data_IF_975594500393
#
_entry.id   IF_975594500393
#
_cell.length_a   1.000
_cell.length_b   1.000
_cell.length_c   1.000
_cell.angle_alpha   90.00
_cell.angle_beta   90.00
_cell.angle_gamma   90.00
#
_symmetry.space_group_name_H-M   'P 1'
#
loop_
_entity.id
_entity.type
_entity.pdbx_description
1 polymer ?
#
# COMPACT_ATOMS: atom_id res chain seq x y z
N UNK A 1 3.85 4.43 -16.34
CA UNK A 1 3.46 5.37 -15.33
C UNK A 1 2.66 5.35 -14.91
N UNK A 2 1.74 5.40 -13.65
CA UNK A 2 0.50 5.88 -13.43
C UNK A 2 0.43 7.19 -13.97
N UNK A 3 -0.71 7.79 -15.07
CA UNK A 3 -0.87 9.12 -15.14
C UNK A 3 -1.48 10.02 -14.29
N UNK A 4 -1.01 11.25 -13.77
CA UNK A 4 -1.66 12.23 -12.70
C UNK A 4 -2.20 12.64 -13.31
N UNK A 5 -3.48 12.46 -13.74
CA UNK A 5 -3.98 13.58 -15.32
C UNK A 5 -5.51 14.26 -13.88
N UNK A 6 -5.55 13.50 -12.50
CA UNK A 6 -7.21 13.95 -12.23
C UNK A 6 -6.67 14.82 -11.30
N UNK A 7 -7.04 15.71 -10.84
CA UNK A 7 -7.17 16.42 -9.44
C UNK A 7 -7.22 15.49 -8.58
N UNK A 8 -5.91 16.01 -7.34
CA UNK A 8 -5.80 15.39 -6.11
C UNK A 8 -6.91 15.00 -5.50
N UNK A 9 -8.04 16.13 -5.06
CA UNK A 9 -9.46 15.69 -4.05
C UNK A 9 -10.30 15.05 -5.07
N UNK A 10 -10.33 15.07 -6.44
CA UNK A 10 -11.24 13.90 -6.88
C UNK A 10 -10.67 12.19 -6.86
N UNK A 11 -8.89 12.00 -6.93
CA UNK A 11 -8.49 10.95 -6.71
C UNK A 11 -9.15 10.39 -5.34
N UNK A 12 -8.65 11.31 -4.00
CA UNK A 12 -8.57 11.25 -2.83
C UNK A 12 -10.52 11.22 -2.44
N UNK A 13 -11.23 11.39 -2.90
CA UNK A 13 -12.90 10.93 -2.58
C UNK A 13 -12.81 10.07 -3.37
N UNK A 14 -12.46 9.30 -4.27
CA UNK A 14 -12.51 7.61 -4.83
C UNK A 14 -11.97 7.14 -3.73
N UNK A 15 -10.46 7.33 -3.81
CA UNK A 15 -9.77 6.16 -3.09
C UNK A 15 -10.23 6.30 -1.62
N UNK A 16 -11.16 7.08 -1.08
CA UNK A 16 -11.59 7.16 0.03
C UNK A 16 -12.93 5.88 0.29
N UNK A 17 -13.78 6.22 -0.97
CA UNK A 17 -14.69 5.73 -0.79
C UNK A 17 -14.43 3.51 -1.20
N UNK A 18 -13.01 3.70 -1.63
CA UNK A 18 -13.21 2.86 -2.33
C UNK A 18 -12.25 1.97 -0.77
N UNK A 19 -11.37 2.80 -0.10
CA UNK A 19 -10.79 2.03 1.05
C UNK A 19 -11.81 1.35 2.37
N UNK A 20 -12.67 2.57 2.42
CA UNK A 20 -13.98 2.23 2.96
C UNK A 20 -15.15 1.20 3.05
N UNK A 21 -15.07 0.51 1.58
CA UNK A 21 -15.78 -0.20 1.09
C UNK A 21 -15.16 -1.51 1.37
N UNK A 22 -13.48 -1.95 0.99
CA UNK A 22 -12.71 -3.23 0.88
C UNK A 22 -12.88 -3.40 2.71
N UNK A 23 -12.15 -2.18 3.66
CA UNK A 23 -12.04 -2.07 5.05
C UNK A 23 -13.12 -3.02 5.44
N UNK A 24 -14.74 -2.57 5.44
CA UNK A 24 -15.65 -2.55 5.90
C UNK A 24 -16.33 -3.97 5.18
N UNK A 25 -16.03 -4.53 4.26
CA UNK A 25 -15.57 -6.23 3.54
C UNK A 25 -15.01 -6.58 4.42
N UNK A 26 -13.61 -6.75 4.17
CA UNK A 26 -12.71 -7.69 4.29
C UNK A 26 -11.94 -7.75 5.76
N UNK A 27 -12.57 -6.75 6.76
CA UNK A 27 -12.17 -6.57 8.09
C UNK A 27 -10.48 -6.35 7.96
N UNK A 28 -9.96 -5.89 7.25
CA UNK A 28 -8.21 -5.79 6.94
C UNK A 28 -8.21 -4.39 6.26
N UNK A 29 -7.48 -3.24 6.97
CA UNK A 29 -6.64 -2.45 6.61
C UNK A 29 -6.28 -2.44 5.41
N UNK A 30 -5.80 -1.18 4.57
CA UNK A 30 -6.00 -1.62 3.09
C UNK A 30 -4.43 -1.30 2.80
N UNK A 31 -3.98 -2.01 2.12
CA UNK A 31 -2.13 -1.46 2.23
C UNK A 31 -2.64 -0.49 0.41
N UNK A 32 -1.81 0.88 0.40
CA UNK A 32 -1.75 1.31 -0.83
C UNK A 32 -0.82 0.89 -2.07
N UNK A 33 -0.30 0.72 -2.72
CA UNK A 33 0.98 0.85 -3.68
C UNK A 33 0.82 2.13 -4.57
N UNK A 34 2.28 2.55 -4.73
CA UNK A 34 2.36 3.66 -4.89
C UNK A 34 4.05 3.40 -6.02
N UNK A 35 4.25 4.31 -6.49
CA UNK A 35 5.09 5.06 -7.09
C UNK A 35 5.61 6.49 -6.54
N UNK A 36 6.78 6.70 -6.46
CA UNK A 36 7.23 7.86 -6.34
C UNK A 36 6.24 9.38 -6.60
N UNK A 37 5.98 8.74 -7.86
CA UNK A 37 5.14 10.05 -8.56
C UNK A 37 3.50 9.86 -7.88
N UNK A 38 3.23 9.31 -7.86
CA UNK A 38 1.94 9.13 -7.12
C UNK A 38 1.70 9.16 -5.47
N UNK A 39 2.76 8.71 -4.93
CA UNK A 39 2.54 8.80 -3.38
C UNK A 39 2.93 10.76 -3.26
N UNK A 40 3.38 11.64 -3.83
CA UNK A 40 3.72 12.63 -3.52
C UNK A 40 2.47 13.43 -4.39
N UNK A 41 1.98 12.91 -5.49
CA UNK A 41 0.79 13.22 -5.97
C UNK A 41 -0.54 13.50 -5.45
N UNK A 42 -0.69 11.76 -4.76
CA UNK A 42 -2.25 11.56 -3.88
C UNK A 42 -1.73 11.49 -2.43
N UNK A 43 -0.88 10.70 -2.40
CA UNK A 43 -0.70 9.76 -0.42
C UNK A 43 0.06 10.36 0.20
N UNK A 44 0.74 11.55 0.30
CA UNK A 44 1.73 12.37 0.94
C UNK A 44 0.76 13.13 2.15
N UNK A 45 0.50 12.56 3.33
CA UNK A 45 0.30 12.96 4.30
C UNK A 45 -1.39 12.96 4.45
N UNK A 46 -1.69 12.10 3.24
CA UNK A 46 -3.32 11.21 3.46
C UNK A 46 -3.34 9.80 3.95
N UNK A 47 -4.26 9.45 4.00
CA UNK A 47 -5.18 8.04 4.49
C UNK A 47 -3.85 7.49 5.85
N UNK A 48 -3.07 8.14 7.42
CA UNK A 48 -1.70 8.04 7.42
C UNK A 48 -1.96 6.49 8.41
N UNK A 49 -3.27 5.90 8.37
CA UNK A 49 -3.42 4.74 8.84
C UNK A 49 -3.25 3.61 7.93
N UNK A 50 -2.85 4.14 6.48
CA UNK A 50 -3.07 2.63 5.70
C UNK A 50 -1.22 2.37 4.97
N UNK A 51 -0.98 1.36 5.25
CA UNK A 51 0.47 0.89 4.73
C UNK A 51 0.75 1.49 3.61
N UNK A 52 1.69 1.63 3.21
CA UNK A 52 2.61 1.54 1.54
C UNK A 52 3.35 0.34 1.13
N UNK A 53 2.55 -0.08 0.15
CA UNK A 53 4.22 -0.84 -0.93
C UNK A 53 4.45 0.17 -1.81
N UNK A 54 5.46 0.26 -1.66
CA UNK A 54 6.38 1.42 -2.29
C UNK A 54 7.18 0.52 -3.45
N UNK A 55 7.20 0.99 -4.65
CA UNK A 55 7.81 0.93 -5.90
C UNK A 55 9.17 1.53 -5.98
N UNK A 56 10.35 1.08 -5.99
CA UNK A 56 11.80 1.43 -6.33
C UNK A 56 12.42 0.77 -6.16
N UNK A 57 13.15 0.82 -8.17
CA UNK A 57 13.86 -0.42 -8.54
C UNK A 57 15.30 -0.09 -8.81
N UNK A 58 15.23 1.25 -8.04
CA UNK A 58 16.65 2.03 -8.41
C UNK A 58 17.55 2.18 -7.05
N UNK A 59 16.77 2.00 -5.65
CA UNK A 59 17.42 2.88 -4.51
C UNK A 59 16.72 2.18 -3.45
N UNK A 60 16.84 1.98 -2.34
CA UNK A 60 16.17 1.44 -1.04
C UNK A 60 14.97 2.49 -1.07
N UNK A 61 13.77 2.51 -0.86
CA UNK A 61 12.96 3.59 -0.80
C UNK A 61 13.04 4.74 0.84
N UNK A 62 13.66 5.40 0.56
CA UNK A 62 13.02 6.75 1.26
C UNK A 62 11.93 7.97 1.21
N UNK A 63 11.09 7.61 2.23
CA UNK A 63 10.15 8.71 2.01
C UNK A 63 10.03 9.78 3.19
N UNK A 64 9.39 10.64 3.23
CA UNK A 64 9.27 11.49 4.37
C UNK A 64 8.26 10.61 5.43
N UNK A 65 7.33 10.08 5.21
CA UNK A 65 7.04 9.13 6.21
C UNK A 65 7.81 7.44 6.29
N UNK A 66 8.83 7.55 6.33
CA UNK A 66 9.50 6.45 5.86
C UNK A 66 8.82 4.90 6.30
N UNK A 67 8.36 5.26 7.82
CA UNK A 67 7.42 4.29 9.03
C UNK A 67 6.42 3.62 7.81
N UNK A 68 6.00 4.37 6.67
CA UNK A 68 4.73 4.14 6.85
C UNK A 68 5.08 2.60 5.27
N UNK A 69 5.97 2.60 4.64
CA UNK A 69 5.88 1.82 3.62
C UNK A 69 6.35 0.27 4.56
N UNK A 70 5.63 -0.21 4.03
CA UNK A 70 6.08 -2.02 4.67
C UNK A 70 6.27 -3.52 3.32
N UNK A 71 5.65 -2.96 2.21
CA UNK A 71 6.42 -3.88 1.26
C UNK A 71 6.86 -2.90 -0.11
N UNK A 72 8.36 -3.14 -0.22
CA UNK A 72 9.19 -2.73 -1.51
C UNK A 72 8.88 -3.36 -2.47
N UNK A 73 8.39 -2.75 -3.57
CA UNK A 73 8.81 -3.51 -5.33
C UNK A 73 10.61 -3.02 -5.37
N UNK A 74 10.54 -4.57 -5.37
CA UNK A 74 12.51 -3.86 -5.78
C UNK A 74 13.26 -4.41 -7.49
N UNK A 75 12.19 -4.77 -7.46
CA UNK A 75 12.55 -5.11 -9.37
C UNK A 75 11.30 -5.32 -10.15
N UNK A 76 11.35 -4.83 -11.60
CA UNK A 76 10.05 -5.88 -12.22
C UNK A 76 10.48 -6.27 -13.21
N UNK A 77 11.83 -7.11 -12.83
CA UNK A 77 12.86 -8.14 -14.10
C UNK A 77 12.86 -9.20 -13.44
N UNK A 78 12.47 -9.04 -12.21
CA UNK A 78 12.79 -11.02 -11.45
C UNK A 78 12.46 -11.96 -12.38
N UNK A 79 13.72 -12.72 -12.08
CA UNK A 79 13.67 -14.59 -12.27
C UNK A 79 13.33 -15.02 -11.27
N UNK A 80 12.19 -16.25 -11.51
CA UNK A 80 11.82 -16.71 -10.15
C UNK A 80 11.40 -17.97 -10.77
N UNK A 81 11.89 -19.41 -10.28
CA UNK A 81 11.90 -20.08 -10.83
C UNK A 81 10.57 -20.78 -10.88
N UNK A 82 9.77 -21.22 -12.18
CA UNK A 82 8.48 -21.89 -12.11
C UNK A 82 7.67 -20.23 -12.80
N UNK A 83 8.32 -19.47 -12.96
CA UNK A 83 7.71 -18.14 -14.00
C UNK A 83 8.19 -17.88 -14.63
N UNK A 84 7.88 -18.05 -16.42
CA UNK A 84 8.25 -18.11 -17.29
C UNK A 84 7.98 -16.22 -17.45
N UNK A 85 9.12 -16.06 -18.19
CA UNK A 85 10.30 -14.15 -18.20
C UNK A 85 10.01 -13.40 -17.01
N UNK A 86 9.60 -12.48 -17.25
CA UNK A 86 9.86 -11.50 -16.17
C UNK A 86 9.23 -11.58 -14.99
N UNK A 87 9.26 -10.92 -13.56
CA UNK A 87 8.11 -10.83 -12.60
C UNK A 87 8.59 -9.94 -11.63
N UNK A 88 7.23 -9.27 -11.15
CA UNK A 88 7.97 -8.10 -10.05
C UNK A 88 8.16 -9.13 -9.00
N UNK A 89 9.92 -8.32 -8.12
CA UNK A 89 9.74 -8.92 -6.87
C UNK A 89 9.99 -7.87 -6.21
N UNK A 90 9.46 -8.47 -4.91
CA UNK A 90 9.35 -7.74 -3.25
C UNK A 90 9.66 -8.13 -2.24
N UNK A 91 9.77 -7.37 -1.04
CA UNK A 91 10.81 -7.39 0.18
C UNK A 91 9.45 -6.87 1.01
N UNK A 92 9.28 -7.70 2.13
CA UNK A 92 8.95 -7.08 3.43
C UNK A 92 9.74 -6.31 4.55
N UNK A 93 9.32 -5.10 4.93
CA UNK A 93 10.66 -4.22 5.53
C UNK A 93 10.98 -5.56 6.95
N UNK A 94 10.24 -6.19 7.10
CA UNK A 94 10.27 -6.62 8.56
C UNK A 94 9.15 -7.78 8.79
N UNK A 95 9.02 -9.05 9.64
CA UNK A 95 8.38 -9.80 10.01
C UNK A 95 8.04 -10.88 9.01
N UNK A 96 7.46 -11.74 8.99
CA UNK A 96 6.84 -12.84 7.93
C UNK A 96 5.14 -12.52 7.01
N UNK A 97 5.09 -12.82 6.52
CA UNK A 97 3.41 -12.70 5.49
C UNK A 97 2.33 -12.60 6.26
N UNK A 98 2.63 -13.86 7.26
CA UNK A 98 1.28 -14.33 8.45
C UNK A 98 1.08 -13.20 9.22
N UNK A 99 2.28 -12.52 9.86
CA UNK A 99 2.55 -11.59 10.70
C UNK A 99 1.82 -10.50 10.37
N UNK A 100 2.26 -10.30 9.01
CA UNK A 100 1.44 -8.73 8.30
C UNK A 100 0.01 -9.29 7.71
N UNK A 101 -0.38 -10.49 7.87
CA UNK A 101 -2.04 -10.97 7.21
C UNK A 101 -2.63 -10.77 8.80
N UNK A 102 -2.21 -10.95 10.02
CA UNK A 102 -2.65 -10.55 11.34
C UNK A 102 -3.21 -9.80 11.18
N UNK A 103 -1.95 -8.74 11.62
CA UNK A 103 -1.59 -7.63 12.02
C UNK A 103 -2.56 -6.07 11.17
N UNK A 104 -3.10 -7.00 9.96
CA UNK A 104 -3.86 -5.84 9.31
C UNK A 104 -5.26 -6.15 9.47
N UNK A 105 -5.80 -6.72 10.65
CA UNK A 105 -6.92 -7.14 11.25
C UNK A 105 -7.47 -5.98 11.59
N UNK A 106 -9.16 -5.34 11.42
CA UNK A 106 -9.21 -4.19 11.94
C UNK A 106 -10.27 -4.81 13.02
N UNK A 107 -9.83 -4.72 14.14
CA UNK A 107 -10.25 -4.68 15.71
C UNK A 107 -11.68 -4.03 15.82
N UNK A 108 -12.70 -4.19 15.62
CA UNK A 108 -14.11 -4.06 15.74
C UNK A 108 -14.50 -3.88 16.93
N UNK A 109 -13.77 -2.36 17.83
CA UNK A 109 -14.50 -1.95 19.09
C UNK A 109 -15.92 -2.20 19.10
N UNK A 110 -16.97 -2.48 19.43
CA UNK A 110 -18.32 -3.32 19.72
C UNK A 110 -18.58 -1.69 20.71
N UNK A 111 -18.72 -0.71 20.07
CA UNK A 111 -19.62 0.43 20.72
C UNK A 111 -21.37 -0.44 20.78
N UNK A 112 -20.98 -0.63 22.71
CA UNK A 112 -22.24 -0.81 22.66
C UNK A 112 -22.83 0.48 23.05
N UNK A 113 -23.58 0.27 22.07
CA UNK A 113 -24.80 1.70 21.90
C UNK A 113 -25.87 1.19 23.46
N UNK A 114 -25.54 1.70 24.50
CA UNK A 114 -26.40 1.75 25.15
C UNK A 114 -28.36 2.55 24.49
#
# INVERSE_FOLDING_TARGET
EIPTKYPKNVVIKELKDMIEKLERHYKKRVIIYVTYHTYNAYIKGEFPDNRLWIRDIKYIPKLAEDDRWIIWQVSNKGRVTGIPGFTDKNVLRSGTVEELIENSRIKIEMQEKN
#
